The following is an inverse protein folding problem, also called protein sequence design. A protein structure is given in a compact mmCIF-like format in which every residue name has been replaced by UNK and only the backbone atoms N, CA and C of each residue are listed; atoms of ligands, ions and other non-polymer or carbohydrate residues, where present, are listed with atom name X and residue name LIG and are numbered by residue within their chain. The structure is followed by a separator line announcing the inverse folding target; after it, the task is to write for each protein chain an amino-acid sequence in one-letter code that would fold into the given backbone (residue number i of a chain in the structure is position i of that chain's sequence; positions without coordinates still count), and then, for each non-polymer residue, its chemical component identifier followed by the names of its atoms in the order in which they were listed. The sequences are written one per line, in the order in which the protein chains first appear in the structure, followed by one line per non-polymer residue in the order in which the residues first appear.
data_IF_974451882508
#
_entry.id   IF_974451882508
#
_cell.length_a   1.000
_cell.length_b   1.000
_cell.length_c   1.000
_cell.angle_alpha   90.00
_cell.angle_beta   90.00
_cell.angle_gamma   90.00
#
_symmetry.space_group_name_H-M   'P 1'
#
loop_
_entity.id
_entity.type
_entity.pdbx_description
1 polymer ?
#
# COMPACT_ATOMS: atom_id res chain seq x y z
N UNK A 1 7.95 20.84 61.89
CA UNK A 1 7.84 22.22 61.03
C UNK A 1 9.39 21.16 59.95
N UNK A 2 8.35 20.17 58.85
CA UNK A 2 8.10 21.16 57.41
C UNK A 2 9.48 21.27 56.58
N UNK A 3 9.28 20.63 55.57
CA UNK A 3 9.11 19.90 54.69
C UNK A 3 9.40 18.76 53.69
N UNK A 4 9.15 17.87 53.26
CA UNK A 4 8.50 18.02 51.82
C UNK A 4 9.43 18.33 50.96
N UNK A 5 10.36 18.14 50.08
CA UNK A 5 9.68 17.38 48.70
C UNK A 5 10.24 16.27 48.24
N UNK A 6 10.01 15.38 47.60
CA UNK A 6 10.46 14.18 46.13
C UNK A 6 10.00 15.18 45.38
N UNK A 7 10.96 15.61 44.38
CA UNK A 7 11.00 15.54 42.39
C UNK A 7 11.43 14.41 42.23
N UNK A 8 10.62 13.38 41.60
CA UNK A 8 9.28 13.09 40.50
C UNK A 8 10.03 13.22 39.64
N UNK A 9 10.67 11.85 39.02
CA UNK A 9 10.87 11.28 37.70
C UNK A 9 9.68 11.62 36.93
N UNK A 10 10.10 12.35 35.82
CA UNK A 10 8.95 12.92 34.44
C UNK A 10 9.92 12.39 33.43
N UNK A 11 9.50 10.93 33.47
CA UNK A 11 9.69 10.04 32.07
C UNK A 11 9.29 11.20 30.61
N UNK A 12 10.03 11.04 30.00
CA UNK A 12 9.67 11.44 28.73
C UNK A 12 9.47 10.42 27.51
N UNK A 13 7.77 10.34 28.19
CA UNK A 13 7.22 9.64 26.76
C UNK A 13 6.80 10.68 26.33
N UNK A 14 7.23 10.76 24.85
CA UNK A 14 6.73 11.26 24.05
C UNK A 14 5.92 10.72 23.01
N UNK A 15 4.82 10.45 23.55
CA UNK A 15 3.80 9.88 22.94
C UNK A 15 3.72 9.69 21.30
N UNK A 16 4.53 8.49 21.08
CA UNK A 16 4.84 8.65 19.52
C UNK A 16 2.84 8.28 19.03
N UNK A 17 2.64 9.69 18.03
CA UNK A 17 0.78 9.89 17.86
C UNK A 17 0.87 8.53 16.61
N UNK A 18 -0.38 8.10 17.02
CA UNK A 18 -0.66 6.88 15.95
C UNK A 18 -0.62 7.15 14.52
N UNK A 19 0.52 6.83 14.08
CA UNK A 19 1.48 6.42 12.34
C UNK A 19 -0.04 7.33 11.49
N UNK A 20 0.03 7.79 11.27
CA UNK A 20 -0.94 8.65 10.42
C UNK A 20 -0.98 7.63 9.14
N UNK A 21 -2.39 6.86 8.80
CA UNK A 21 -2.59 6.54 7.29
C UNK A 21 -2.36 7.32 6.35
N UNK A 22 -1.89 6.44 5.12
CA UNK A 22 -1.94 7.65 3.93
C UNK A 22 -3.24 7.73 3.34
N UNK A 23 -3.07 9.28 2.83
CA UNK A 23 -4.21 9.63 2.55
C UNK A 23 -4.62 9.10 0.92
N UNK A 24 -6.19 8.44 0.63
CA UNK A 24 -6.32 8.15 -0.17
C UNK A 24 -6.70 9.26 -1.18
N UNK A 25 -5.44 9.78 -2.23
CA UNK A 25 -5.39 11.03 -3.20
C UNK A 25 -6.24 10.60 -4.63
N UNK A 26 -6.36 8.93 -4.94
CA UNK A 26 -6.92 8.86 -5.94
C UNK A 26 -7.48 7.41 -5.80
N UNK A 27 -8.65 7.07 -6.15
CA UNK A 27 -9.24 5.63 -5.89
C UNK A 27 -10.66 5.68 -7.68
N UNK A 28 -9.96 4.48 -8.04
CA UNK A 28 -10.55 3.75 -9.43
C UNK A 28 -10.93 2.85 -9.16
N UNK A 29 -12.01 2.54 -9.50
CA UNK A 29 -13.01 1.33 -8.93
C UNK A 29 -13.37 0.34 -10.14
N UNK A 30 -13.11 -0.56 -10.27
CA UNK A 30 -13.03 -1.28 -12.14
C UNK A 30 -12.59 -1.10 -13.23
N UNK A 31 -10.76 -0.37 -12.43
CA UNK A 31 -10.50 0.14 -13.91
C UNK A 31 -10.03 -1.03 -15.12
N UNK A 32 -10.74 -0.68 -16.33
CA UNK A 32 -10.29 -1.66 -17.54
C UNK A 32 -9.44 -1.24 -18.39
N UNK A 33 -8.27 -1.98 -18.24
CA UNK A 33 -7.14 -1.99 -18.99
C UNK A 33 -6.39 -3.16 -18.74
N UNK A 34 -5.34 -3.71 -19.60
CA UNK A 34 -5.14 -4.70 -20.39
C UNK A 34 -3.58 -5.10 -19.75
N UNK A 35 -2.58 -4.23 -19.56
CA UNK A 35 -1.47 -4.50 -19.11
C UNK A 35 -1.02 -3.30 -18.29
N UNK A 36 0.21 -3.51 -17.37
CA UNK A 36 0.58 -2.80 -16.26
C UNK A 36 1.12 -1.26 -17.10
N UNK A 37 1.77 -1.30 -17.99
CA UNK A 37 1.74 0.41 -18.58
C UNK A 37 0.18 1.30 -18.56
N UNK A 38 -0.61 0.71 -19.26
CA UNK A 38 -1.97 1.09 -19.28
C UNK A 38 -2.15 1.54 -17.85
N UNK A 39 -2.46 0.42 -16.55
CA UNK A 39 -2.70 0.62 -15.19
C UNK A 39 -1.71 2.07 -15.05
N UNK A 40 -0.33 2.15 -14.84
CA UNK A 40 0.84 3.49 -14.62
C UNK A 40 0.09 4.53 -15.23
N UNK A 41 -0.19 4.51 -16.67
CA UNK A 41 -0.93 5.73 -17.15
C UNK A 41 -1.63 6.40 -17.04
N UNK A 42 -3.01 5.63 -16.16
CA UNK A 42 -4.18 5.44 -16.16
C UNK A 42 -4.23 6.42 -14.61
N UNK A 43 -3.20 6.24 -14.07
CA UNK A 43 -3.27 5.99 -12.37
C UNK A 43 -2.05 7.80 -11.71
N UNK A 44 -1.14 7.66 -13.07
CA UNK A 44 -0.40 8.92 -13.37
C UNK A 44 -1.08 10.33 -13.68
N UNK A 45 -2.01 9.73 -14.55
CA UNK A 45 -3.19 11.00 -15.89
C UNK A 45 -3.44 11.40 -13.96
N UNK A 46 -4.26 10.70 -13.56
CA UNK A 46 -5.61 11.02 -12.04
C UNK A 46 -4.47 11.92 -11.35
N UNK A 47 -3.51 11.13 -11.01
CA UNK A 47 -2.39 11.99 -10.28
C UNK A 47 -1.92 13.13 -10.29
N UNK A 48 -1.60 13.53 -11.97
CA UNK A 48 -1.22 15.02 -12.53
C UNK A 48 -2.31 15.88 -12.27
N UNK A 49 -3.66 15.24 -12.77
CA UNK A 49 -4.96 16.35 -12.33
C UNK A 49 -5.26 16.63 -10.99
N UNK A 50 -5.12 15.91 -10.09
CA UNK A 50 -4.88 16.40 -8.48
C UNK A 50 -3.79 16.78 -8.10
N UNK A 51 -2.71 17.36 -8.68
CA UNK A 51 -1.66 17.73 -8.44
C UNK A 51 -0.65 17.29 -7.45
N UNK A 52 -0.70 16.26 -7.63
CA UNK A 52 0.03 15.42 -6.41
C UNK A 52 1.45 15.07 -6.67
N UNK A 53 1.62 15.05 -8.08
CA UNK A 53 2.83 14.31 -8.27
C UNK A 53 3.20 15.60 -9.54
N UNK A 54 4.53 15.04 -10.24
CA UNK A 54 5.31 16.59 -11.30
C UNK A 54 4.78 15.80 -12.68
N UNK A 55 5.54 16.38 -13.78
CA UNK A 55 4.88 16.37 -15.21
C UNK A 55 5.37 14.91 -15.51
N UNK A 56 6.88 15.16 -15.14
CA UNK A 56 7.59 13.97 -15.46
C UNK A 56 7.23 12.38 -14.57
N UNK A 57 6.39 12.85 -13.98
CA UNK A 57 6.24 10.93 -12.86
C UNK A 57 5.47 10.39 -13.60
N UNK A 58 4.90 10.51 -14.79
CA UNK A 58 4.52 9.12 -15.06
C UNK A 58 5.56 8.53 -16.30
N UNK A 59 6.46 9.42 -16.55
CA UNK A 59 7.81 8.73 -17.60
C UNK A 59 8.87 8.28 -16.66
N UNK A 60 8.79 8.54 -15.52
CA UNK A 60 9.56 7.98 -14.17
C UNK A 60 8.99 7.01 -13.70
N UNK A 61 7.39 6.70 -13.43
CA UNK A 61 6.87 5.45 -12.96
C UNK A 61 6.96 4.28 -13.93
N UNK A 62 7.15 4.80 -15.16
CA UNK A 62 7.22 3.43 -16.10
C UNK A 62 8.71 2.81 -16.18
N UNK A 63 9.42 4.24 -16.22
CA UNK A 63 11.24 3.33 -16.54
C UNK A 63 11.32 2.60 -14.97
N UNK A 64 10.73 2.93 -13.82
CA UNK A 64 11.06 2.24 -12.53
C UNK A 64 10.37 1.07 -12.75
N UNK A 65 8.98 0.86 -12.90
CA UNK A 65 8.74 -0.58 -13.08
C UNK A 65 9.18 -1.63 -13.91
N UNK A 66 9.53 -0.92 -15.35
CA UNK A 66 10.24 -1.89 -16.02
C UNK A 66 11.72 -2.36 -15.78
N UNK A 67 12.40 -1.58 -14.57
CA UNK A 67 13.57 -1.99 -14.08
C UNK A 67 13.67 -2.68 -12.96
N UNK A 68 12.58 -2.23 -11.84
CA UNK A 68 12.47 -3.08 -11.01
C UNK A 68 10.46 -3.47 -10.41
N UNK A 69 10.04 -4.54 -11.27
CA UNK A 69 8.74 -4.91 -10.80
C UNK A 69 8.14 -4.67 -9.91
N UNK A 70 7.13 -4.53 -9.60
CA UNK A 70 6.55 -4.17 -8.11
C UNK A 70 5.42 -5.44 -8.06
N UNK A 71 4.96 -6.44 -8.57
CA UNK A 71 3.72 -7.15 -8.45
C UNK A 71 4.34 -7.90 -7.52
N UNK A 72 2.93 -8.43 -6.41
CA UNK A 72 3.15 -9.03 -5.45
C UNK A 72 2.59 -10.58 -5.36
N UNK A 73 2.73 -11.40 -5.11
CA UNK A 73 2.29 -12.83 -5.23
C UNK A 73 1.83 -13.61 -3.43
N UNK A 74 0.48 -12.28 -3.72
CA UNK A 74 -0.47 -12.08 -2.39
C UNK A 74 -1.01 -12.89 -2.76
N UNK A 75 -1.99 -13.60 -1.66
CA UNK A 75 -2.88 -14.38 -1.61
C UNK A 75 -3.87 -13.65 -2.97
N UNK A 76 -4.64 -13.12 -2.84
CA UNK A 76 -5.20 -12.45 -4.06
C UNK A 76 -3.68 -11.25 -4.44
N UNK A 77 -3.21 -11.79 -5.99
CA UNK A 77 -1.97 -10.81 -6.31
C UNK A 77 -2.80 -9.42 -6.51
N UNK A 78 -1.45 -8.58 -5.76
CA UNK A 78 -1.61 -7.44 -6.07
C UNK A 78 -0.26 -6.40 -6.55
N UNK A 79 -0.36 -5.31 -7.17
CA UNK A 79 0.86 -4.83 -7.39
C UNK A 79 0.35 -3.17 -6.75
N UNK A 80 2.06 -2.66 -6.19
CA UNK A 80 2.47 -1.34 -5.65
C UNK A 80 3.39 -0.97 -6.39
N UNK A 81 2.80 -0.18 -7.48
CA UNK A 81 4.24 0.52 -8.42
C UNK A 81 4.15 1.40 -7.76
N UNK A 82 5.44 2.32 -7.51
CA UNK A 82 5.89 3.73 -7.25
C UNK A 82 6.87 4.35 -7.94
N UNK A 83 6.88 5.92 -7.97
CA UNK A 83 8.48 6.49 -8.42
C UNK A 83 9.32 7.02 -7.25
N UNK A 84 10.35 6.90 -7.81
CA UNK A 84 11.19 8.03 -6.51
C UNK A 84 10.41 9.14 -6.22
N UNK A 85 10.77 9.83 -4.86
CA UNK A 85 10.53 10.74 -3.96
C UNK A 85 10.35 11.95 -4.61
N UNK A 86 11.42 12.02 -5.34
CA UNK A 86 11.30 13.62 -6.02
C UNK A 86 10.35 14.10 -7.13
N UNK A 87 9.67 12.41 -7.53
CA UNK A 87 8.14 12.89 -8.20
C UNK A 87 6.81 13.46 -7.31
N UNK A 88 7.25 13.33 -6.22
CA UNK A 88 5.72 13.02 -5.43
C UNK A 88 5.81 14.27 -4.83
N UNK A 89 4.62 15.34 -4.98
CA UNK A 89 4.45 16.41 -4.31
C UNK A 89 3.56 16.43 -2.94
N UNK A 90 2.44 15.33 -2.98
CA UNK A 90 1.78 15.38 -2.11
C UNK A 90 1.80 14.04 -1.49
N UNK A 91 2.29 13.41 -0.40
CA UNK A 91 1.81 12.07 0.18
C UNK A 91 0.53 11.36 -0.14
N UNK A 92 0.76 10.11 -0.29
CA UNK A 92 -0.36 9.33 -0.70
C UNK A 92 -0.45 8.39 -0.64
N UNK A 93 -1.95 8.13 -1.34
CA UNK A 93 -2.04 6.56 -2.00
C UNK A 93 -3.41 6.50 -3.12
N UNK A 94 -2.59 6.44 -4.27
CA UNK A 94 -3.58 5.64 -5.29
C UNK A 94 -4.08 4.60 -5.00
N UNK A 95 -5.21 4.20 -5.38
CA UNK A 95 -6.13 3.04 -5.28
C UNK A 95 -6.51 2.54 -6.30
N UNK A 96 -6.82 1.27 -7.00
CA UNK A 96 -7.22 0.80 -8.25
C UNK A 96 -7.59 -0.53 -8.05
N UNK A 97 -9.25 -0.68 -7.75
CA UNK A 97 -9.10 -2.55 -8.64
C UNK A 97 -9.54 -2.52 -9.90
N UNK A 98 -9.14 -4.08 -10.20
CA UNK A 98 -8.89 -3.35 -11.83
C UNK A 98 -10.30 -4.51 -12.28
N UNK A 99 -10.92 -4.66 -13.36
CA UNK A 99 -12.24 -5.08 -14.12
C UNK A 99 -11.76 -6.45 -14.42
N UNK A 100 -10.58 -6.93 -14.34
CA UNK A 100 -9.57 -7.90 -14.48
C UNK A 100 -8.57 -8.02 -14.76
N UNK A 101 -7.49 -9.30 -14.44
CA UNK A 101 -6.47 -9.51 -13.79
C UNK A 101 -5.81 -8.98 -15.24
N UNK A 102 -4.53 -8.47 -14.62
CA UNK A 102 -3.47 -7.63 -15.63
C UNK A 102 -2.20 -8.08 -14.58
N UNK A 103 -1.48 -8.69 -15.58
CA UNK A 103 0.21 -9.22 -15.74
C UNK A 103 1.26 -7.86 -15.29
N UNK A 104 1.52 -8.38 -14.20
CA UNK A 104 2.67 -7.10 -13.38
C UNK A 104 4.07 -8.42 -13.30
N UNK A 105 5.18 -7.74 -13.32
CA UNK A 105 6.59 -8.96 -13.67
C UNK A 105 6.31 -8.43 -11.48
N UNK A 106 7.05 -10.11 -11.00
CA UNK A 106 6.93 -10.14 -9.94
C UNK A 106 8.17 -9.33 -9.37
N UNK A 107 8.23 -8.66 -8.12
CA UNK A 107 8.91 -7.82 -7.56
C UNK A 107 9.61 -9.07 -6.90
N UNK A 108 11.29 -8.76 -6.88
CA UNK A 108 12.12 -9.92 -6.38
C UNK A 108 12.93 -10.66 -7.42
N UNK A 109 12.29 -10.30 -8.92
CA UNK A 109 13.11 -10.41 -9.75
C UNK A 109 13.36 -12.14 -9.90
N UNK A 110 12.06 -13.23 -10.17
CA UNK A 110 12.18 -14.34 -10.56
C UNK A 110 12.33 -14.40 -12.13
N UNK A 111 11.72 -13.59 -12.54
CA UNK A 111 11.11 -13.35 -14.35
C UNK A 111 9.96 -13.74 -14.42
N UNK A 112 9.17 -14.10 -13.73
CA UNK A 112 7.75 -14.25 -13.44
C UNK A 112 6.90 -13.20 -13.39
N UNK A 113 5.81 -13.51 -13.59
CA UNK A 113 3.99 -12.21 -13.63
C UNK A 113 3.40 -12.79 -12.83
N UNK A 114 2.63 -12.16 -12.17
CA UNK A 114 1.69 -12.14 -10.90
C UNK A 114 -0.05 -11.78 -11.84
N UNK A 115 -0.75 -12.29 -12.00
CA UNK A 115 -2.07 -11.50 -12.45
C UNK A 115 -3.03 -10.11 -11.58
N UNK A 116 -2.21 -9.44 -11.07
CA UNK A 116 -2.46 -8.12 -9.89
C UNK A 116 -4.27 -8.31 -10.65
N UNK A 117 -4.97 -7.92 -9.53
CA UNK A 117 -6.04 -7.93 -9.36
C UNK A 117 -6.72 -6.29 -8.92
N UNK A 118 -5.41 -5.88 -7.52
CA UNK A 118 -5.54 -4.87 -7.01
C UNK A 118 -4.24 -4.19 -6.82
N UNK A 119 -4.29 -2.26 -7.58
CA UNK A 119 -3.44 -1.96 -7.41
C UNK A 119 -3.29 -0.50 -6.53
N UNK A 120 -2.34 -1.16 -5.44
CA UNK A 120 -2.25 0.39 -4.46
C UNK A 120 -0.51 0.93 -4.61
N UNK A 121 -0.77 2.37 -5.01
CA UNK A 121 0.30 2.96 -5.99
C UNK A 121 0.86 4.19 -4.51
N UNK A 122 2.04 3.33 -3.76
CA UNK A 122 1.76 4.38 -2.36
C UNK A 122 2.81 6.18 -3.30
N UNK A 123 2.33 7.04 -2.64
CA UNK A 123 3.21 8.51 -3.55
C UNK A 123 4.16 8.78 -1.69
N UNK A 124 5.21 8.98 -1.76
CA UNK A 124 6.15 8.76 -0.92
C UNK A 124 7.34 9.79 -0.92
N UNK A 125 6.87 11.36 -0.32
CA UNK A 125 8.16 11.89 -0.50
C UNK A 125 9.29 12.07 0.41
N UNK A 126 9.21 11.42 1.26
CA UNK A 126 10.00 10.39 2.41
C UNK A 126 9.53 9.40 3.06
N UNK A 127 10.84 7.90 2.71
CA UNK A 127 10.07 6.77 2.92
C UNK A 127 10.24 6.55 4.37
N UNK A 128 11.24 6.96 5.57
CA UNK A 128 11.12 6.79 6.24
C UNK A 128 9.98 7.74 7.51
N UNK A 129 9.92 8.62 7.02
CA UNK A 129 8.47 9.12 7.52
C UNK A 129 7.07 8.27 7.28
N UNK A 130 7.35 7.65 6.27
CA UNK A 130 6.16 6.81 5.61
C UNK A 130 6.33 4.91 5.82
N UNK A 131 7.72 4.25 6.76
CA UNK A 131 7.45 3.44 7.15
C UNK A 131 6.27 2.75 7.65
N UNK A 132 5.73 2.85 9.07
CA UNK A 132 4.68 2.65 9.53
C UNK A 132 3.27 2.44 8.40
N UNK A 133 2.91 3.41 7.45
CA UNK A 133 2.23 3.44 7.11
C UNK A 133 2.79 2.42 5.65
N UNK A 134 3.33 2.15 5.08
CA UNK A 134 4.10 1.14 4.17
C UNK A 134 4.09 -0.15 4.99
N UNK A 135 4.09 -0.24 5.87
CA UNK A 135 4.13 -1.61 6.92
C UNK A 135 2.46 -2.03 6.98
N UNK A 136 1.83 -1.08 7.67
CA UNK A 136 0.27 -1.24 7.39
C UNK A 136 -0.43 -1.86 5.95
N UNK A 137 -0.11 -1.05 4.95
CA UNK A 137 -0.40 -1.16 3.50
C UNK A 137 -0.02 -2.92 3.35
N UNK A 138 1.15 -3.29 3.42
CA UNK A 138 1.76 -4.45 3.41
C UNK A 138 1.05 -5.57 3.76
N UNK A 139 0.71 -5.41 4.87
CA UNK A 139 -0.44 -5.87 6.39
C UNK A 139 -1.84 -6.53 5.46
N UNK A 140 -2.40 -5.27 4.61
CA UNK A 140 -3.77 -5.34 4.30
C UNK A 140 -3.09 -6.16 3.06
N UNK A 141 -2.64 -5.71 2.05
CA UNK A 141 -2.64 -6.39 0.67
C UNK A 141 -1.85 -7.97 1.35
N UNK A 142 -1.50 -8.51 2.16
CA UNK A 142 -1.20 -9.65 2.53
C UNK A 142 -2.49 -10.81 3.25
N UNK A 143 -3.39 -9.79 3.86
CA UNK A 143 -5.12 -10.26 3.81
C UNK A 143 -5.89 -10.15 2.61
N UNK A 144 -5.99 -11.60 2.29
CA UNK A 144 -6.55 -12.32 1.91
C UNK A 144 -7.91 -11.74 1.63
N UNK A 145 -8.60 -11.62 2.90
CA UNK A 145 -9.97 -11.63 2.70
C UNK A 145 -10.07 -9.82 2.96
N UNK A 146 -9.45 -9.15 3.58
CA UNK A 146 -9.46 -7.91 3.08
C UNK A 146 -9.46 -7.37 2.10
N UNK A 147 -8.25 -7.76 1.29
CA UNK A 147 -8.24 -7.63 -0.45
C UNK A 147 -9.65 -7.88 -1.22
N UNK A 148 -9.90 -9.33 -0.99
CA UNK A 148 -11.48 -9.75 -1.82
C UNK A 148 -12.55 -8.47 -1.13
N UNK A 149 -12.58 -7.84 0.01
CA UNK A 149 -13.39 -7.43 0.43
C UNK A 149 -13.39 -5.92 -0.29
N UNK A 150 -11.56 -5.41 -0.80
CA UNK A 150 -12.08 -4.21 -1.46
C UNK A 150 -12.35 -4.78 -2.79
N UNK A 151 -12.34 -5.56 -3.27
CA UNK A 151 -12.51 -6.42 -5.01
C UNK A 151 -14.19 -6.20 -5.10
N UNK A 152 -14.89 -6.33 -4.15
CA UNK A 152 -16.33 -6.67 -4.24
C UNK A 152 -16.90 -4.80 -4.00
N UNK A 153 -16.09 -3.87 -4.21
CA UNK A 153 -16.91 -2.46 -4.40
C UNK A 153 -17.44 -2.29 -5.25
N UNK A 154 -18.52 -1.70 -5.44
CA UNK A 154 -19.40 -1.54 -6.89
C UNK A 154 -19.36 0.04 -6.95
N UNK A 155 -18.52 0.72 -6.47
CA UNK A 155 -18.07 1.97 -7.45
C UNK A 155 -16.65 2.67 -6.78
N UNK A 156 -16.26 3.82 -7.23
CA UNK A 156 -15.30 4.95 -6.33
C UNK A 156 -15.53 4.95 -4.80
N UNK A 157 -16.46 5.46 -4.75
CA UNK A 157 -17.22 5.68 -3.12
C UNK A 157 -17.26 4.50 -2.63
N UNK A 158 -17.68 3.18 -2.68
CA UNK A 158 -17.43 1.89 -1.92
C UNK A 158 -16.42 1.72 -1.55
N UNK A 159 -15.07 1.97 -2.98
CA UNK A 159 -13.63 1.46 -2.67
C UNK A 159 -12.91 2.27 -1.57
N UNK A 160 -13.09 3.38 -1.35
CA UNK A 160 -13.24 4.26 -0.79
C UNK A 160 -13.00 4.15 0.50
N UNK A 161 -14.49 4.07 0.73
CA UNK A 161 -15.34 3.69 2.23
C UNK A 161 -14.71 2.66 3.24
N UNK A 162 -14.28 1.40 2.46
CA UNK A 162 -13.42 0.14 2.59
C UNK A 162 -12.33 0.07 2.79
N UNK A 163 -11.15 1.15 1.75
CA UNK A 163 -10.33 1.19 1.79
C UNK A 163 -9.65 1.85 3.21
N UNK A 164 -10.43 2.76 3.37
CA UNK A 164 -10.25 3.75 4.72
C UNK A 164 -10.53 3.13 6.24
N UNK A 165 -11.71 1.98 5.70
CA UNK A 165 -11.55 0.96 7.35
C UNK A 165 -10.60 0.11 7.27
N UNK A 166 -10.51 -0.56 6.09
CA UNK A 166 -9.15 -1.60 6.36
C UNK A 166 -7.58 -1.04 6.84
N UNK A 167 -7.25 0.45 5.95
CA UNK A 167 -6.24 1.09 6.64
C UNK A 167 -6.19 1.65 8.13
N UNK A 168 -7.37 2.03 8.30
CA UNK A 168 -7.36 2.31 9.78
C UNK A 168 -7.25 0.86 10.87
N UNK A 169 -7.83 -0.24 10.78
CA UNK A 169 -7.98 -1.38 11.71
C UNK A 169 -6.59 -2.05 11.60
N UNK A 170 -5.82 -1.41 11.08
CA UNK A 170 -4.01 -1.83 10.97
C UNK A 170 -4.00 -3.46 10.82
N UNK A 171 -2.71 -4.18 10.62
CA UNK A 171 -2.48 -5.64 9.80
C UNK A 171 -3.67 -6.29 10.94
N UNK A 172 -4.35 -7.19 10.53
CA UNK A 172 -4.77 -8.26 11.38
C UNK A 172 -3.65 -9.23 12.25
N UNK A 173 -3.97 -9.73 13.65
CA UNK A 173 -2.86 -10.48 13.90
C UNK A 173 -2.89 -11.36 13.59
N UNK A 174 -1.19 -11.89 13.25
CA UNK A 174 -0.63 -12.99 12.45
C UNK A 174 -1.80 -14.35 12.77
N UNK A 175 -2.73 -14.81 12.21
CA UNK A 175 -3.25 -16.65 12.50
C UNK A 175 -2.03 -17.36 12.53
N UNK A 176 -3.03 -18.16 14.02
CA UNK A 176 -2.00 -18.95 14.17
C UNK A 176 -1.01 -20.06 13.08
N UNK A 177 0.09 -19.42 13.14
CA UNK A 177 1.07 -20.40 11.75
C UNK A 177 0.76 -21.58 11.98
N UNK A 178 -0.06 -22.15 10.57
CA UNK A 178 -0.09 -23.72 10.70
C UNK A 178 0.73 -24.16 10.53
N UNK A 179 2.21 -24.41 10.57
CA UNK A 179 3.29 -24.92 10.49
C UNK A 179 3.76 -25.43 11.81
N UNK A 180 3.14 -26.45 12.50
CA UNK A 180 4.00 -27.06 14.00
C UNK A 180 3.11 -28.71 14.05
N UNK A 181 3.48 -29.23 12.68
CA UNK A 181 3.19 -30.91 12.58
C UNK A 181 3.95 -31.14 11.52
N UNK A 182 5.12 -31.62 11.62
CA UNK A 182 5.40 -33.12 11.29
C UNK A 182 7.33 -33.13 12.07
N UNK A 183 7.72 -33.21 12.96
CA UNK A 183 8.88 -34.03 13.49
C UNK A 183 8.64 -34.62 14.92
N UNK A 184 8.26 -35.89 14.82
CA UNK A 184 8.56 -36.74 15.58
C UNK A 184 8.28 -38.28 15.42
N UNK A 185 8.85 -38.59 14.25
CA UNK A 185 8.57 -40.61 13.97
C UNK A 185 10.50 -40.46 13.55
N UNK A 186 11.41 -40.74 14.33
CA UNK A 186 12.43 -41.36 14.21
C UNK A 186 13.20 -41.91 15.50
#
# INVERSE_FOLDING_TARGET
MSSDEREHDDDHREGAGEPVPLALTVVVARLDVTDSADVLRALSGHLLDAGAVTLDFPEALQAREQRYPTGLPTPVPTAIPHADPEHVLIPGLALASLAHPVPFGEMGGTGDTVDARLVAMPLLSNAREHLAALQRLMGLLRDGAAVADLLEAADEADLRERAEAQLRRGPAAPGPDADDTEEKRA
#
